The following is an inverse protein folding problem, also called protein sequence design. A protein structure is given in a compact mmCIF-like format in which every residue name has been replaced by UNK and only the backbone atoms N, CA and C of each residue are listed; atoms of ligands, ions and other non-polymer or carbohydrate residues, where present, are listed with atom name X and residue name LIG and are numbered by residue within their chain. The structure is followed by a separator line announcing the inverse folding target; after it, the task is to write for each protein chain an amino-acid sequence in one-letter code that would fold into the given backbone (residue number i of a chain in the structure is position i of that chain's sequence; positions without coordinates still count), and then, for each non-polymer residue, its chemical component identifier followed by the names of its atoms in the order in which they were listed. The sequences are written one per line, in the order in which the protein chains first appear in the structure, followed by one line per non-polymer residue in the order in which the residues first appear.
data_IF_536344081057
#
_entry.id   IF_536344081057
#
_cell.length_a   1.000
_cell.length_b   1.000
_cell.length_c   1.000
_cell.angle_alpha   90.00
_cell.angle_beta   90.00
_cell.angle_gamma   90.00
#
_symmetry.space_group_name_H-M   'P 1'
#
loop_
_entity.id
_entity.type
_entity.pdbx_description
1 polymer ?
#
# COMPACT_ATOMS: atom_id res chain seq x y z
N UNK A 1 -11.59 -8.64 -19.57
CA UNK A 1 -11.60 -8.95 -20.40
C UNK A 1 -11.96 -9.12 -21.44
N UNK A 2 -11.42 -8.74 -23.02
CA UNK A 2 -12.49 -8.67 -24.09
C UNK A 2 -12.87 -9.68 -24.68
N UNK A 3 -13.88 -9.90 -25.36
CA UNK A 3 -14.24 -11.28 -26.08
C UNK A 3 -12.88 -12.06 -27.12
N UNK A 4 -12.22 -10.73 -27.28
CA UNK A 4 -10.72 -10.84 -28.30
C UNK A 4 -9.72 -11.48 -28.32
N UNK A 5 -9.30 -11.44 -26.55
CA UNK A 5 -8.09 -12.10 -25.82
C UNK A 5 -8.28 -13.36 -26.28
N UNK A 6 -7.15 -14.03 -26.38
CA UNK A 6 -6.90 -15.65 -26.54
C UNK A 6 -6.69 -16.28 -25.83
N UNK A 7 -7.62 -17.53 -25.81
CA UNK A 7 -8.00 -18.69 -24.75
C UNK A 7 -7.12 -18.84 -23.78
N UNK A 8 -5.75 -18.87 -24.15
CA UNK A 8 -4.43 -19.45 -23.70
C UNK A 8 -4.20 -17.89 -22.20
N UNK A 9 -3.99 -16.83 -23.06
CA UNK A 9 -3.98 -15.73 -22.32
C UNK A 9 -4.60 -15.14 -21.29
N UNK A 10 -5.94 -15.85 -21.57
CA UNK A 10 -7.22 -15.39 -20.15
C UNK A 10 -6.96 -16.82 -19.20
N UNK A 11 -6.39 -17.74 -19.55
CA UNK A 11 -6.33 -18.80 -18.58
C UNK A 11 -4.75 -18.32 -17.63
N UNK A 12 -4.07 -18.19 -18.61
CA UNK A 12 -2.90 -17.43 -17.63
C UNK A 12 -3.17 -16.47 -16.64
N UNK A 13 -3.77 -15.60 -17.04
CA UNK A 13 -3.81 -14.52 -16.30
C UNK A 13 -4.90 -14.52 -15.27
N UNK A 14 -5.81 -15.48 -15.11
CA UNK A 14 -6.67 -15.84 -14.56
C UNK A 14 -5.61 -16.84 -13.24
N UNK A 15 -5.14 -17.76 -13.69
CA UNK A 15 -3.70 -18.49 -13.20
C UNK A 15 -3.21 -17.45 -12.27
N UNK A 16 -2.38 -16.55 -12.43
CA UNK A 16 -1.53 -15.07 -11.74
C UNK A 16 -2.59 -14.84 -11.16
N UNK A 17 -3.81 -14.55 -11.67
CA UNK A 17 -5.01 -13.99 -10.27
C UNK A 17 -5.39 -15.05 -9.51
N UNK A 18 -5.60 -16.20 -9.68
CA UNK A 18 -5.65 -16.78 -8.29
C UNK A 18 -4.69 -17.02 -7.54
N UNK A 19 -3.61 -17.52 -7.72
CA UNK A 19 -2.24 -17.26 -7.07
C UNK A 19 -2.07 -16.44 -6.59
N UNK A 20 -2.22 -14.84 -6.90
CA UNK A 20 -2.46 -13.55 -6.04
C UNK A 20 -3.39 -13.63 -4.78
N UNK A 21 -4.20 -14.15 -5.15
CA UNK A 21 -5.68 -14.24 -4.35
C UNK A 21 -5.23 -15.09 -3.21
N UNK A 22 -4.81 -16.05 -3.63
CA UNK A 22 -4.26 -17.07 -2.51
C UNK A 22 -3.08 -16.63 -1.10
N UNK A 23 -2.01 -15.89 -2.39
CA UNK A 23 -0.62 -14.97 -1.34
C UNK A 23 -1.00 -14.03 -0.85
N UNK A 24 -2.04 -12.90 -0.96
CA UNK A 24 -3.15 -11.67 0.01
C UNK A 24 -3.57 -12.13 1.09
N UNK A 25 -4.56 -13.78 0.84
CA UNK A 25 -5.20 -14.68 2.32
C UNK A 25 -3.62 -14.99 3.24
N UNK A 26 -2.92 -15.85 2.77
CA UNK A 26 -1.94 -16.27 3.51
C UNK A 26 -0.49 -15.36 3.64
N UNK A 27 -0.11 -14.98 2.21
CA UNK A 27 1.24 -14.53 2.46
C UNK A 27 1.53 -13.22 3.07
N UNK A 28 0.50 -12.24 2.55
CA UNK A 28 0.65 -10.86 2.86
C UNK A 28 0.39 -10.39 4.09
N UNK A 29 -0.87 -10.84 5.36
CA UNK A 29 -1.10 -10.63 6.62
C UNK A 29 0.68 -11.34 6.96
N UNK A 30 1.08 -12.46 7.02
CA UNK A 30 2.06 -13.22 7.47
C UNK A 30 3.08 -12.08 7.48
N UNK A 31 3.53 -11.71 6.38
CA UNK A 31 5.05 -10.99 6.39
C UNK A 31 4.22 -9.21 6.70
N UNK A 32 2.91 -8.83 6.55
CA UNK A 32 2.47 -7.44 6.89
C UNK A 32 3.27 -7.41 9.08
N UNK A 33 3.02 -8.50 9.62
CA UNK A 33 3.43 -8.84 11.00
C UNK A 33 4.54 -8.27 10.96
N UNK A 34 5.56 -9.77 10.45
CA UNK A 34 7.13 -9.70 10.35
C UNK A 34 7.19 -8.11 10.26
N UNK A 35 7.04 -7.78 9.21
CA UNK A 35 7.55 -6.28 8.96
C UNK A 35 7.08 -5.32 9.75
N UNK A 36 5.92 -5.14 10.61
CA UNK A 36 5.31 -3.68 11.28
C UNK A 36 5.96 -4.26 13.01
N UNK A 37 6.21 -5.39 13.30
CA UNK A 37 6.64 -5.77 14.53
C UNK A 37 8.02 -5.21 14.88
N UNK A 38 9.18 -5.36 13.89
CA UNK A 38 10.51 -4.69 14.36
C UNK A 38 10.61 -2.82 14.07
N UNK A 39 9.62 -2.73 13.63
CA UNK A 39 9.54 -1.31 13.35
C UNK A 39 8.80 -0.78 14.95
N UNK A 40 7.53 -1.06 14.92
CA UNK A 40 7.18 -0.53 16.31
C UNK A 40 7.98 -0.69 17.38
N UNK A 41 9.06 -2.01 17.55
CA UNK A 41 10.35 -2.34 18.41
C UNK A 41 10.96 -0.87 18.46
N UNK A 42 11.43 -0.53 16.90
CA UNK A 42 12.41 0.61 17.08
C UNK A 42 11.45 2.27 17.49
N UNK A 43 10.57 1.85 17.05
CA UNK A 43 9.76 3.31 17.61
C UNK A 43 9.10 3.45 18.75
N UNK A 44 8.81 2.52 20.09
CA UNK A 44 9.15 2.35 21.33
C UNK A 44 10.44 2.66 21.81
N UNK A 45 11.86 2.17 21.95
CA UNK A 45 13.09 2.36 22.14
C UNK A 45 13.43 4.00 21.83
N UNK A 46 12.54 4.44 20.67
CA UNK A 46 12.96 5.90 20.50
C UNK A 46 12.10 6.87 21.51
N UNK A 47 10.75 6.22 21.21
CA UNK A 47 9.73 7.29 22.59
C UNK A 47 10.85 7.10 23.74
N UNK A 48 11.17 5.86 24.72
CA UNK A 48 12.01 5.45 25.70
C UNK A 48 13.00 6.85 25.63
N UNK A 49 13.75 7.10 24.70
CA UNK A 49 14.89 7.49 24.46
C UNK A 49 14.52 8.76 24.53
N UNK A 50 13.64 9.83 23.89
CA UNK A 50 13.21 11.09 24.27
C UNK A 50 12.45 11.75 24.85
N UNK A 51 11.98 10.75 25.86
CA UNK A 51 11.49 10.87 27.40
C UNK A 51 12.81 10.96 27.94
N UNK A 52 13.77 10.56 27.75
CA UNK A 52 15.19 10.36 28.70
C UNK A 52 15.60 11.70 28.48
N UNK A 53 16.03 12.61 27.39
CA UNK A 53 16.56 13.27 26.50
C UNK A 53 15.30 14.59 26.84
N UNK A 54 14.50 14.43 27.24
CA UNK A 54 13.16 15.38 27.18
C UNK A 54 12.44 15.96 25.98
N UNK A 55 12.86 15.32 24.94
CA UNK A 55 12.49 15.62 23.43
C UNK A 55 11.17 15.87 23.51
N UNK A 56 10.66 17.02 23.46
CA UNK A 56 9.15 17.59 23.30
C UNK A 56 8.61 16.50 21.73
N UNK A 57 8.99 15.72 21.14
CA UNK A 57 8.77 15.43 20.16
C UNK A 57 8.13 13.90 20.30
N UNK A 58 8.47 13.72 21.79
CA UNK A 58 7.97 11.69 21.99
C UNK A 58 6.41 11.87 22.09
N UNK A 59 5.47 12.61 22.91
CA UNK A 59 3.95 12.15 22.25
C UNK A 59 3.91 11.85 20.94
N UNK A 60 4.53 13.09 20.02
CA UNK A 60 3.89 12.86 18.94
C UNK A 60 4.37 11.04 18.00
N UNK A 61 5.46 10.55 18.71
CA UNK A 61 6.10 9.16 17.91
C UNK A 61 5.47 8.61 18.92
N UNK A 62 4.57 8.45 20.06
CA UNK A 62 3.83 7.47 20.36
C UNK A 62 2.20 7.90 19.84
N UNK A 63 2.27 8.54 19.37
CA UNK A 63 0.58 8.62 18.51
C UNK A 63 1.30 8.21 17.01
N UNK A 64 2.05 8.30 16.43
CA UNK A 64 2.43 7.84 15.12
C UNK A 64 2.61 5.73 15.61
N UNK A 65 3.01 5.04 16.52
CA UNK A 65 3.24 4.27 16.80
C UNK A 65 1.88 3.55 17.32
N UNK A 66 0.93 4.50 17.86
CA UNK A 66 -0.23 3.72 17.61
C UNK A 66 -1.15 4.33 16.20
N UNK A 67 -0.92 4.81 15.79
CA UNK A 67 -1.46 4.92 14.46
C UNK A 67 -0.93 3.36 13.48
N UNK A 68 0.11 3.08 13.35
CA UNK A 68 0.69 2.46 13.04
C UNK A 68 0.27 0.72 13.13
N UNK A 69 -0.15 1.03 14.31
CA UNK A 69 -0.60 -0.51 15.23
C UNK A 69 -1.70 -1.01 14.66
N UNK A 70 -2.17 0.34 14.59
CA UNK A 70 -3.91 -0.20 14.13
C UNK A 70 -3.79 -0.44 12.45
N UNK A 71 -3.55 0.60 11.85
CA UNK A 71 -3.88 0.76 10.55
C UNK A 71 -2.89 -0.13 9.09
N UNK A 72 -2.02 -0.86 9.66
CA UNK A 72 -1.03 -2.52 9.10
C UNK A 72 -2.37 -3.64 9.61
N UNK A 73 -2.69 -3.94 10.87
CA UNK A 73 -3.46 -5.04 10.71
C UNK A 73 -4.86 -4.50 9.95
N UNK A 74 -5.19 -3.49 10.04
CA UNK A 74 -6.52 -3.36 9.33
C UNK A 74 -5.98 -3.56 7.35
N UNK A 75 -4.86 -2.42 6.78
CA UNK A 75 -4.70 -3.20 5.53
C UNK A 75 -4.59 -4.66 5.73
N UNK A 76 -3.69 -5.55 6.43
CA UNK A 76 -4.01 -6.81 5.88
C UNK A 76 -5.28 -7.25 5.95
N UNK A 77 -5.97 -7.14 6.77
CA UNK A 77 -7.58 -7.20 6.68
C UNK A 77 -8.00 -7.01 5.62
N UNK A 78 -7.92 -5.57 4.82
CA UNK A 78 -8.35 -5.20 3.82
C UNK A 78 -7.58 -6.06 2.31
N UNK A 79 -6.52 -6.58 2.55
CA UNK A 79 -5.82 -7.37 1.54
C UNK A 79 -6.41 -9.00 1.60
N UNK A 80 -6.55 -9.52 2.77
CA UNK A 80 -7.64 -11.13 2.81
C UNK A 80 -8.72 -10.78 2.21
N UNK A 81 -9.65 -10.04 2.13
CA UNK A 81 -10.74 -9.14 1.62
C UNK A 81 -10.88 -9.34 -0.11
N UNK A 82 -10.05 -8.35 0.08
CA UNK A 82 -9.61 -8.66 -1.58
C UNK A 82 -9.15 -9.62 -2.08
N UNK A 83 -8.27 -10.73 -1.49
CA UNK A 83 -8.14 -12.02 -2.05
C UNK A 83 -9.54 -13.00 -1.76
N UNK A 84 -10.41 -13.01 -1.14
CA UNK A 84 -11.66 -13.60 -1.63
C UNK A 84 -12.48 -13.15 -2.38
N UNK A 85 -12.62 -11.42 -2.35
CA UNK A 85 -12.98 -11.26 -3.52
C UNK A 85 -12.43 -11.56 -4.90
N UNK A 86 -11.52 -11.34 -5.30
CA UNK A 86 -11.36 -12.32 -6.46
C UNK A 86 -11.13 -13.53 -6.90
N UNK A 87 -11.26 -14.52 -5.96
CA UNK A 87 -11.45 -15.89 -5.94
C UNK A 87 -13.39 -15.90 -6.14
N UNK A 88 -13.93 -14.87 -5.65
CA UNK A 88 -15.32 -15.28 -6.24
C UNK A 88 -15.91 -14.65 -7.18
N UNK A 89 -14.89 -13.83 -8.01
CA UNK A 89 -15.43 -13.27 -9.05
C UNK A 89 -14.23 -13.52 -10.02
N UNK A 90 -13.21 -14.62 -9.85
CA UNK A 90 -12.43 -15.53 -10.87
C UNK A 90 -13.59 -15.87 -11.92
N UNK A 91 -14.15 -16.69 -12.12
CA UNK A 91 -15.10 -17.09 -13.20
C UNK A 91 -15.75 -15.97 -14.01
N UNK A 92 -16.14 -14.62 -13.07
CA UNK A 92 -16.73 -13.45 -13.97
C UNK A 92 -15.96 -12.61 -14.63
N UNK A 93 -14.25 -13.08 -14.12
CA UNK A 93 -13.38 -12.17 -14.89
C UNK A 93 -12.84 -13.15 -15.98
N UNK A 94 -13.26 -14.43 -15.99
CA UNK A 94 -12.59 -15.00 -16.94
C UNK A 94 -13.63 -15.19 -18.15
N UNK A 95 -14.97 -15.33 -17.81
CA UNK A 95 -15.73 -15.03 -18.72
C UNK A 95 -15.82 -13.18 -19.56
N UNK A 96 -14.80 -12.78 -19.04
CA UNK A 96 -14.67 -11.38 -19.72
C UNK A 96 -15.70 -10.19 -19.14
N UNK A 97 -16.57 -10.00 -18.41
CA UNK A 97 -17.01 -9.49 -17.59
C UNK A 97 -16.40 -7.98 -16.89
N UNK A 98 -17.06 -7.02 -18.25
CA UNK A 98 -16.01 -5.52 -17.38
C UNK A 98 -16.30 -5.42 -16.16
N UNK A 99 -17.02 -5.53 -15.38
CA UNK A 99 -17.09 -5.24 -14.00
C UNK A 99 -16.48 -5.88 -13.27
N UNK A 100 -16.26 -7.29 -13.73
CA UNK A 100 -14.95 -7.71 -12.87
C UNK A 100 -13.75 -7.58 -13.43
N UNK A 101 -13.38 -7.09 -14.35
CA UNK A 101 -11.44 -6.32 -14.71
C UNK A 101 -11.64 -5.35 -13.96
N UNK A 102 -12.76 -4.12 -13.71
CA UNK A 102 -12.50 -3.16 -12.51
C UNK A 102 -12.07 -3.19 -10.94
N UNK A 103 -13.35 -4.31 -10.64
CA UNK A 103 -12.86 -5.07 -9.29
C UNK A 103 -11.93 -5.83 -9.10
N UNK A 104 -11.28 -6.24 -10.43
CA UNK A 104 -9.89 -7.35 -10.23
C UNK A 104 -8.87 -6.26 -9.99
N UNK A 105 -8.44 -5.06 -10.92
CA UNK A 105 -7.51 -3.61 -10.44
C UNK A 105 -7.66 -3.42 -9.12
N UNK A 106 -8.78 -3.13 -8.33
CA UNK A 106 -9.04 -2.53 -7.56
C UNK A 106 -8.50 -3.41 -6.62
N UNK A 107 -9.13 -4.83 -6.31
CA UNK A 107 -8.37 -5.87 -5.34
C UNK A 107 -6.61 -6.17 -5.41
N UNK A 108 -6.36 -5.74 -6.78
CA UNK A 108 -5.08 -6.16 -6.87
C UNK A 108 -4.23 -4.68 -6.58
N UNK A 109 -4.76 -3.76 -6.62
CA UNK A 109 -3.95 -2.69 -6.11
C UNK A 109 -4.12 -2.08 -4.71
N UNK A 110 -4.81 -2.75 -3.58
CA UNK A 110 -4.86 -2.75 -2.13
C UNK A 110 -3.55 -3.09 -1.81
N UNK A 111 -2.66 -4.83 -1.95
CA UNK A 111 -2.01 -4.99 -1.29
C UNK A 111 -0.72 -4.26 -2.29
N UNK A 112 -0.38 -4.12 -3.22
CA UNK A 112 0.47 -3.15 -4.11
C UNK A 112 0.63 -1.81 -3.63
N UNK A 113 -0.21 -0.85 -2.85
CA UNK A 113 0.05 0.56 -2.37
C UNK A 113 0.43 0.41 -0.83
N UNK A 114 -0.35 -0.96 -0.36
CA UNK A 114 -0.03 -1.29 1.17
C UNK A 114 1.89 -1.44 1.09
N UNK A 115 1.60 -2.41 0.06
CA UNK A 115 3.36 -2.83 0.28
C UNK A 115 4.11 -1.60 0.02
N UNK A 116 4.00 -0.39 -0.65
CA UNK A 116 4.97 0.56 -1.31
C UNK A 116 4.73 1.42 -0.54
N UNK A 117 3.70 1.60 0.47
CA UNK A 117 3.78 2.46 1.10
C UNK A 117 4.96 2.42 2.60
N UNK A 118 5.12 0.95 3.30
CA UNK A 118 5.28 0.73 4.12
C UNK A 118 7.38 0.60 3.65
N UNK A 119 7.83 0.50 2.67
CA UNK A 119 9.32 0.19 2.33
C UNK A 119 9.58 1.76 2.85
N UNK A 120 9.21 3.13 2.97
CA UNK A 120 10.13 4.04 4.02
C UNK A 120 9.78 3.98 4.91
N UNK A 121 9.07 3.31 5.79
CA UNK A 121 9.28 3.27 7.52
C UNK A 121 10.01 2.17 7.67
N UNK A 122 9.91 1.10 6.86
CA UNK A 122 10.90 -0.02 6.97
C UNK A 122 12.33 0.22 7.23
N UNK A 123 12.66 1.18 5.80
CA UNK A 123 13.97 1.44 5.94
C UNK A 123 14.53 2.10 6.79
N UNK A 124 13.31 3.63 7.20
CA UNK A 124 13.63 4.66 8.34
C UNK A 124 14.16 3.67 9.39
N UNK A 125 13.13 2.60 9.52
CA UNK A 125 13.83 1.95 11.67
C UNK A 125 14.35 0.87 11.38
N UNK A 126 14.51 0.03 10.64
CA UNK A 126 14.52 -1.13 10.80
C UNK A 126 16.03 -1.27 9.43
N UNK A 127 15.76 -0.95 8.07
CA UNK A 127 16.67 -0.80 7.17
C UNK A 127 17.74 -0.28 7.35
N UNK A 128 17.87 1.13 8.66
CA UNK A 128 18.73 1.92 8.73
C UNK A 128 19.64 1.04 9.94
N UNK A 129 19.15 0.25 10.58
CA UNK A 129 20.11 -0.59 12.03
C UNK A 129 20.46 -1.79 11.39
N UNK A 130 19.29 -2.71 10.62
CA UNK A 130 19.67 -3.91 10.37
C UNK A 130 20.01 -4.36 8.99
N UNK A 131 19.84 -3.71 7.81
CA UNK A 131 20.18 -3.58 6.70
C UNK A 131 19.10 -4.62 6.36
N UNK A 132 19.10 -5.20 4.79
CA UNK A 132 18.11 -6.28 4.38
C UNK A 132 17.20 -5.60 3.32
N UNK A 133 16.54 -6.48 2.79
CA UNK A 133 15.47 -6.49 1.62
C UNK A 133 13.84 -6.25 2.68
N UNK A 134 13.49 -5.09 2.44
CA UNK A 134 12.29 -4.80 2.72
C UNK A 134 11.03 -5.84 2.51
N UNK A 135 10.66 -6.30 3.31
CA UNK A 135 9.42 -7.59 3.18
C UNK A 135 8.34 -6.95 2.04
N UNK A 136 8.28 -5.58 2.45
CA UNK A 136 7.13 -4.41 1.87
C UNK A 136 7.44 -4.65 0.38
N UNK A 137 8.34 -4.74 -0.18
CA UNK A 137 8.63 -5.06 -1.67
C UNK A 137 7.84 -6.35 -1.92
N UNK A 138 8.13 -7.24 -1.35
CA UNK A 138 7.31 -8.27 -1.84
C UNK A 138 5.42 -8.49 -1.57
N UNK A 139 5.09 -7.93 -0.64
CA UNK A 139 3.79 -7.64 -0.77
C UNK A 139 3.60 -6.96 -1.54
N UNK A 140 4.07 -5.61 -1.91
CA UNK A 140 3.67 -4.66 -3.49
C UNK A 140 3.84 -5.51 -4.67
N UNK A 141 4.64 -6.94 -4.44
CA UNK A 141 4.62 -7.51 -6.43
C UNK A 141 3.55 -8.20 -6.46
N UNK A 142 3.52 -8.54 -4.77
CA UNK A 142 1.56 -9.88 -4.74
C UNK A 142 0.29 -9.25 -5.88
N UNK A 143 0.59 -7.79 -5.40
CA UNK A 143 -0.86 -6.60 -6.25
C UNK A 143 -0.23 -6.56 -7.93
N UNK A 144 0.65 -6.22 -7.68
CA UNK A 144 1.58 -5.42 -8.95
C UNK A 144 1.82 -6.20 -9.92
N UNK A 145 2.14 -7.54 -10.11
CA UNK A 145 2.37 -8.15 -11.01
C UNK A 145 1.15 -8.37 -11.92
N UNK A 146 -0.15 -9.51 -10.87
CA UNK A 146 -1.16 -9.29 -12.14
C UNK A 146 -2.13 -8.50 -12.05
N UNK A 147 -1.63 -7.43 -11.39
CA UNK A 147 -2.19 -5.77 -11.90
C UNK A 147 -2.16 -5.33 -13.38
N UNK A 148 -1.05 -5.66 -13.57
CA UNK A 148 -0.31 -5.41 -15.06
C UNK A 148 -1.03 -6.73 -15.62
N UNK A 149 -0.71 -8.23 -14.98
CA UNK A 149 -1.15 -8.95 -16.16
C UNK A 149 -2.83 -8.88 -16.99
N UNK A 150 -3.40 -8.31 -16.25
CA UNK A 150 -4.75 -8.42 -16.34
C UNK A 150 -4.91 -6.69 -16.81
N UNK A 151 -4.10 -5.58 -16.64
CA UNK A 151 -4.20 -4.52 -17.48
C UNK A 151 -3.86 -4.65 -19.11
N UNK A 152 -2.78 -5.53 -18.86
CA UNK A 152 -2.02 -5.66 -20.25
C UNK A 152 -2.70 -7.02 -21.83
N UNK A 153 -3.40 -7.64 -20.58
CA UNK A 153 -4.47 -9.05 -21.19
C UNK A 153 -5.18 -8.40 -22.35
N UNK A 154 -6.04 -7.63 -22.14
CA UNK A 154 -6.37 -6.66 -23.26
C UNK A 154 -5.86 -6.40 -24.51
N UNK A 155 -6.66 -7.07 -25.55
CA UNK A 155 -6.94 -6.16 -26.70
C UNK A 155 -7.31 -5.27 -27.18
N UNK A 156 -6.28 -3.78 -26.88
CA UNK A 156 -6.48 -2.84 -27.39
C UNK A 156 -5.81 -1.89 -28.23
N UNK A 157 -6.28 -0.70 -27.74
CA UNK A 157 -5.34 0.32 -28.03
C UNK A 157 -4.58 0.30 -27.19
N UNK A 158 -2.85 0.51 -27.72
CA UNK A 158 -1.69 0.25 -26.72
C UNK A 158 -1.78 2.09 -26.20
N UNK A 159 -2.34 3.36 -26.49
CA UNK A 159 -2.76 4.49 -25.92
C UNK A 159 -3.76 4.55 -25.07
N UNK A 160 -4.54 3.69 -25.37
CA UNK A 160 -5.53 3.54 -23.99
C UNK A 160 -5.32 2.84 -22.29
N UNK A 161 -4.33 1.53 -22.88
CA UNK A 161 -3.58 1.27 -22.24
C UNK A 161 -2.87 2.01 -21.27
N UNK A 162 -2.10 3.15 -21.66
CA UNK A 162 -1.17 3.56 -21.44
C UNK A 162 -1.98 4.76 -20.50
N UNK A 163 -2.95 5.52 -20.73
CA UNK A 163 -4.04 6.47 -20.06
C UNK A 163 -4.02 5.73 -18.78
N UNK A 164 -4.70 4.46 -19.43
CA UNK A 164 -5.67 4.03 -17.97
C UNK A 164 -4.16 3.74 -16.93
N UNK A 165 -3.16 2.84 -17.63
CA UNK A 165 -2.32 3.01 -16.31
C UNK A 165 -1.50 4.10 -16.09
N UNK A 166 -1.72 5.45 -16.36
CA UNK A 166 -1.28 6.55 -15.87
C UNK A 166 -2.19 7.06 -14.98
N UNK A 167 -3.65 6.68 -15.47
CA UNK A 167 -4.38 7.61 -14.03
C UNK A 167 -4.38 6.59 -13.32
N UNK A 168 -4.77 4.97 -13.29
CA UNK A 168 -4.41 4.40 -12.02
C UNK A 168 -3.16 4.32 -11.26
N UNK A 169 -2.09 4.69 -11.90
CA UNK A 169 -0.64 4.77 -10.79
C UNK A 169 -0.79 6.62 -10.22
N UNK A 170 -1.74 7.54 -10.82
CA UNK A 170 -1.12 8.54 -10.45
C UNK A 170 -2.90 8.86 -9.19
N UNK A 171 -3.71 7.63 -9.45
CA UNK A 171 -4.49 7.89 -8.64
C UNK A 171 -3.99 7.10 -6.64
N UNK A 172 -3.63 5.89 -7.42
CA UNK A 172 -3.06 5.36 -6.44
C UNK A 172 -1.32 5.98 -5.57
N UNK A 173 -0.72 6.80 -6.36
CA UNK A 173 0.54 7.38 -6.14
C UNK A 173 -0.11 8.38 -4.92
N UNK A 174 -1.18 9.45 -5.46
CA UNK A 174 -1.84 10.38 -4.82
C UNK A 174 -2.77 9.63 -3.65
N UNK A 175 -3.05 8.73 -3.97
CA UNK A 175 -4.01 8.60 -2.56
C UNK A 175 -3.15 8.11 -1.27
N UNK A 176 -1.45 7.13 -1.83
CA UNK A 176 -0.36 7.00 -0.97
C UNK A 176 0.39 8.16 -0.28
N UNK A 177 0.82 9.14 -1.15
CA UNK A 177 1.43 10.55 -0.79
C UNK A 177 0.13 10.96 0.23
N UNK A 178 -1.11 10.95 0.09
CA UNK A 178 -1.79 12.20 0.62
C UNK A 178 -2.01 11.23 2.07
N UNK A 179 -1.99 9.61 2.38
CA UNK A 179 -2.36 8.86 3.74
C UNK A 179 -1.03 9.41 3.76
N UNK A 180 0.54 9.73 3.38
CA UNK A 180 1.40 9.69 4.15
C UNK A 180 1.66 10.98 4.44
N UNK A 181 1.40 12.40 3.56
CA UNK A 181 1.24 13.66 4.34
C UNK A 181 0.34 13.72 4.71
N UNK A 182 -0.69 13.15 5.30
CA UNK A 182 -1.61 13.52 5.89
C UNK A 182 -0.99 13.15 7.46
N UNK A 183 -0.80 12.05 7.54
CA UNK A 183 0.08 11.17 8.67
C UNK A 183 1.41 12.32 9.30
N UNK A 184 2.42 12.78 8.14
CA UNK A 184 3.38 13.77 8.33
C UNK A 184 2.51 15.24 8.99
N UNK A 185 1.58 15.79 8.58
CA UNK A 185 1.09 16.81 8.46
C UNK A 185 0.07 16.77 9.94
N UNK A 186 -0.20 15.94 10.52
CA UNK A 186 -0.76 15.80 11.55
C UNK A 186 0.47 15.72 13.12
N UNK A 187 1.26 15.01 12.52
CA UNK A 187 2.89 15.01 13.62
C UNK A 187 3.44 16.33 13.60
N UNK A 188 3.18 16.89 12.51
CA UNK A 188 4.09 18.87 12.71
C UNK A 188 2.74 19.46 13.33
N UNK A 189 1.53 19.05 13.37
CA UNK A 189 0.49 19.80 14.29
C UNK A 189 1.01 19.95 15.56
N UNK A 190 0.72 18.41 15.78
CA UNK A 190 0.46 18.34 17.47
C UNK A 190 2.19 18.34 18.23
N UNK A 191 2.88 17.58 17.31
CA UNK A 191 4.51 17.26 18.30
C UNK A 191 5.12 18.74 17.53
N UNK A 192 4.89 19.94 16.85
CA UNK A 192 5.88 20.98 16.71
C UNK A 192 5.01 21.97 17.23
N UNK A 193 4.58 22.83 18.38
CA UNK A 193 3.59 23.78 17.99
C UNK A 193 4.23 25.09 18.18
N UNK A 194 5.61 25.11 18.45
CA UNK A 194 6.42 25.98 18.27
C UNK A 194 7.36 26.70 16.71
N UNK A 195 7.11 25.14 15.66
CA UNK A 195 7.43 24.84 14.72
C UNK A 195 6.70 25.84 13.58
N UNK A 196 6.67 27.41 13.50
CA UNK A 196 6.36 28.03 12.14
C UNK A 196 5.54 26.46 11.42
N UNK A 197 4.45 26.62 10.84
CA UNK A 197 3.46 25.33 10.16
C UNK A 197 3.95 25.61 8.78
N UNK A 198 4.65 26.59 8.03
CA UNK A 198 5.38 27.33 7.06
C UNK A 198 6.48 26.75 7.02
N UNK A 199 7.54 26.42 8.16
CA UNK A 199 8.94 26.17 7.99
C UNK A 199 9.67 25.07 7.20
N UNK A 200 8.38 23.82 7.19
CA UNK A 200 8.73 22.57 6.70
C UNK A 200 7.97 22.27 5.20
N UNK A 201 7.57 22.65 4.48
CA UNK A 201 6.99 22.48 3.33
C UNK A 201 4.91 23.05 3.52
N UNK A 202 5.06 23.72 3.19
CA UNK A 202 3.33 24.32 2.90
C UNK A 202 2.96 23.40 2.04
N UNK A 203 3.57 22.55 1.37
CA UNK A 203 2.93 21.66 0.65
C UNK A 203 2.36 19.77 1.42
N UNK A 204 3.44 19.93 2.10
CA UNK A 204 3.87 18.49 3.24
C UNK A 204 2.10 18.92 4.10
N UNK A 205 1.56 20.20 4.49
CA UNK A 205 0.42 20.57 5.10
C UNK A 205 -0.87 20.63 4.95
N UNK A 206 -0.16 21.30 3.02
CA UNK A 206 -1.71 20.97 2.46
C UNK A 206 -2.36 20.16 2.34
N UNK A 207 -1.66 19.24 1.82
CA UNK A 207 -1.92 17.79 0.64
C UNK A 207 -1.98 16.72 1.98
N UNK A 208 -1.42 17.00 3.49
CA UNK A 208 -1.59 16.46 4.21
C UNK A 208 -3.45 16.64 4.50
N UNK A 209 -3.64 17.76 4.41
CA UNK A 209 -5.23 18.16 5.13
C UNK A 209 -6.46 17.86 3.52
N UNK A 210 -5.30 17.96 2.66
CA UNK A 210 -6.57 17.51 1.31
C UNK A 210 -6.54 15.56 1.45
N UNK A 211 -5.52 15.32 2.05
CA UNK A 211 -5.92 13.44 1.70
C UNK A 211 -6.85 13.16 3.59
N UNK A 212 -6.79 13.97 4.30
CA UNK A 212 -7.70 13.34 5.13
C UNK A 212 -9.14 13.85 4.97
#
# INVERSE_FOLDING_TARGET
MSQQTSTQVRKLVIGIVLLAAILMIVYVPFQSFKMVNPILGYQLERIEQFKVEENPSWPLLTLTTWLVSFFYPFWGTMSVLAGIALLAIAKALYDGKVWARGLSLFCLAIPSMGGAYMIVPWMNFVGSKEGGFPPAVLIMTVGLIPYFAVLLAEKGDLKQKVVDFLVFLMLGVTAAENFANGHAAFRILYGHPKRPIFAEGIAITYFGWLGL
#
